data_IF_875137282289
#
_entry.id   IF_875137282289
#
_cell.length_a   1.000
_cell.length_b   1.000
_cell.length_c   1.000
_cell.angle_alpha   90.00
_cell.angle_beta   90.00
_cell.angle_gamma   90.00
#
_symmetry.space_group_name_H-M   'P 1'
#
loop_
_entity.id
_entity.type
_entity.pdbx_description
1 polymer ?
#
# COMPACT_ATOMS: atom_id res chain seq x y z
N UNK A 1 -2.15 -46.78 -24.69
CA UNK A 1 -3.23 -46.64 -23.86
C UNK A 1 -2.56 -46.82 -22.18
N UNK A 2 -1.62 -46.75 -21.59
CA UNK A 2 -1.38 -46.41 -20.41
C UNK A 2 -1.60 -44.72 -19.55
N UNK A 3 -2.43 -45.50 -18.65
CA UNK A 3 -3.56 -44.37 -17.74
C UNK A 3 -2.58 -43.63 -16.80
N UNK A 4 -2.60 -42.71 -16.65
CA UNK A 4 -2.44 -41.51 -15.72
C UNK A 4 -1.67 -42.09 -14.16
N UNK A 5 -0.65 -41.32 -14.27
CA UNK A 5 -0.13 -41.20 -12.54
C UNK A 5 0.85 -40.15 -12.40
N UNK A 6 0.35 -39.28 -12.88
CA UNK A 6 1.06 -37.54 -12.43
C UNK A 6 0.11 -36.55 -12.25
N UNK A 7 -0.81 -36.45 -10.49
CA UNK A 7 -0.74 -35.26 -10.07
C UNK A 7 -0.14 -35.24 -8.77
N UNK A 8 0.58 -34.85 -8.77
CA UNK A 8 1.54 -34.48 -7.34
C UNK A 8 2.86 -33.54 -7.59
N UNK A 9 2.47 -32.24 -8.38
CA UNK A 9 3.08 -31.26 -8.20
C UNK A 9 2.33 -29.98 -8.64
N UNK A 10 1.44 -29.74 -7.54
CA UNK A 10 0.74 -28.30 -7.95
C UNK A 10 0.73 -27.95 -6.04
N UNK A 11 1.38 -27.96 -5.50
CA UNK A 11 1.63 -27.23 -4.27
C UNK A 11 2.90 -26.71 -4.31
N UNK A 12 3.60 -25.49 -4.78
CA UNK A 12 4.28 -25.16 -4.95
C UNK A 12 4.34 -23.81 -4.63
N UNK A 13 4.16 -23.33 -3.81
CA UNK A 13 4.63 -21.81 -2.85
C UNK A 13 3.55 -20.50 -3.21
N UNK A 14 2.67 -21.20 -2.14
CA UNK A 14 1.79 -19.85 -1.86
C UNK A 14 3.12 -19.58 -0.56
N UNK A 15 3.61 -19.00 -0.73
CA UNK A 15 4.58 -17.60 -0.50
C UNK A 15 3.48 -16.38 0.44
N UNK A 16 3.20 -16.22 1.27
CA UNK A 16 2.39 -15.19 1.82
C UNK A 16 3.58 -14.43 1.51
N UNK A 17 3.16 -13.81 0.63
CA UNK A 17 3.53 -12.30 0.04
C UNK A 17 3.25 -11.44 1.13
N UNK A 18 4.49 -10.89 1.98
CA UNK A 18 4.47 -10.42 3.12
C UNK A 18 3.85 -8.98 2.61
N UNK A 19 2.64 -8.35 3.21
CA UNK A 19 2.49 -7.19 2.70
C UNK A 19 4.11 -6.56 3.16
N UNK A 20 4.65 -5.59 2.02
CA UNK A 20 5.48 -5.16 2.54
C UNK A 20 4.96 -3.63 2.62
N UNK A 21 5.02 -3.59 4.43
CA UNK A 21 4.58 -1.95 4.48
C UNK A 21 5.39 -1.00 3.98
N UNK A 22 4.95 -0.77 2.70
CA UNK A 22 6.39 0.94 2.42
C UNK A 22 5.37 1.88 3.11
N UNK A 23 6.63 2.76 3.30
CA UNK A 23 6.53 4.18 4.26
C UNK A 23 6.28 5.12 3.00
N UNK A 24 5.01 5.74 2.51
CA UNK A 24 5.44 6.75 1.87
C UNK A 24 5.37 8.30 2.40
N UNK A 25 6.68 9.30 2.00
CA UNK A 25 6.85 10.39 2.83
C UNK A 25 6.12 11.46 2.38
N UNK A 26 5.90 12.65 2.87
CA UNK A 26 5.05 13.74 2.42
C UNK A 26 5.91 14.62 1.57
N UNK A 27 5.08 15.09 0.29
CA UNK A 27 5.69 15.58 -0.48
C UNK A 27 5.04 16.95 -1.06
N UNK A 28 3.93 17.20 -0.34
CA UNK A 28 3.49 18.49 -0.50
C UNK A 28 2.00 18.63 0.50
N UNK A 29 1.83 19.62 1.14
CA UNK A 29 0.71 20.07 1.47
C UNK A 29 0.19 21.77 1.25
N UNK A 30 -1.23 21.17 1.29
CA UNK A 30 -2.42 22.97 1.20
C UNK A 30 -3.08 23.51 2.57
N UNK A 31 -3.74 24.31 1.97
CA UNK A 31 -4.87 24.30 3.32
C UNK A 31 -6.12 24.84 1.72
N UNK A 32 -7.30 24.11 2.22
CA UNK A 32 -8.39 24.82 1.31
C UNK A 32 -9.72 25.15 2.16
N UNK A 33 -9.90 26.06 2.37
CA UNK A 33 -11.19 26.78 3.71
C UNK A 33 -9.94 26.27 4.99
N UNK A 34 -10.54 25.66 5.74
CA UNK A 34 -10.76 25.00 7.04
C UNK A 34 -9.61 23.95 6.76
N UNK A 35 -9.94 23.07 5.90
CA UNK A 35 -8.44 21.60 5.80
C UNK A 35 -7.72 22.01 5.40
N UNK A 36 -6.55 20.87 5.77
CA UNK A 36 -5.25 20.87 5.26
C UNK A 36 -5.50 19.60 4.81
N UNK A 37 -4.58 19.15 3.59
CA UNK A 37 -4.58 18.03 2.38
C UNK A 37 -3.02 17.99 2.51
N UNK A 38 -2.48 16.73 2.25
CA UNK A 38 -1.31 15.96 2.48
C UNK A 38 -1.31 15.35 1.46
N UNK A 39 -0.33 15.54 0.33
CA UNK A 39 0.57 14.58 -0.36
C UNK A 39 1.50 13.72 0.02
N UNK A 40 1.13 12.57 -0.69
CA UNK A 40 2.58 11.43 -0.32
C UNK A 40 3.10 11.11 -1.64
N UNK A 41 4.26 10.40 -1.39
CA UNK A 41 5.46 9.92 -2.56
C UNK A 41 4.69 8.94 -3.60
N UNK A 42 3.08 8.46 -2.75
CA UNK A 42 2.47 7.21 -3.64
C UNK A 42 1.31 7.86 -4.22
N UNK A 43 1.82 9.32 -3.94
CA UNK A 43 -0.15 9.94 -4.83
C UNK A 43 -0.74 9.56 -4.01
N UNK A 44 -0.85 9.78 -2.86
CA UNK A 44 -2.07 9.56 -1.90
C UNK A 44 -2.73 10.88 -1.12
N UNK A 45 -3.45 11.36 -1.00
CA UNK A 45 -4.08 12.77 -0.94
C UNK A 45 -4.75 12.48 0.26
N UNK A 46 -4.08 12.68 1.48
CA UNK A 46 -5.30 12.65 2.76
C UNK A 46 -5.44 14.07 3.16
N UNK A 47 -7.25 14.02 3.70
CA UNK A 47 -7.50 14.68 4.24
C UNK A 47 -7.14 15.25 5.77
N UNK A 48 -6.66 15.75 6.85
CA UNK A 48 -6.35 15.65 8.08
C UNK A 48 -7.20 16.83 8.54
N UNK A 49 -8.35 17.66 8.09
CA UNK A 49 -8.92 18.55 8.88
C UNK A 49 -8.23 19.89 9.44
N UNK A 50 -7.99 20.09 10.71
CA UNK A 50 -7.05 21.04 10.87
C UNK A 50 -5.99 20.91 11.76
N UNK A 51 -5.29 19.65 11.58
CA UNK A 51 -4.38 18.94 12.23
C UNK A 51 -3.17 19.09 11.51
N UNK A 52 -1.97 18.58 11.77
CA UNK A 52 -0.90 18.75 10.91
C UNK A 52 -1.23 17.51 10.03
N UNK A 53 0.24 17.78 9.10
CA UNK A 53 0.35 16.45 7.96
C UNK A 53 1.13 15.71 8.57
N UNK A 54 0.90 13.95 8.96
CA UNK A 54 1.67 13.38 8.87
C UNK A 54 3.02 13.22 7.94
N UNK A 55 4.28 12.84 8.50
CA UNK A 55 5.65 13.06 8.06
C UNK A 55 5.64 11.73 6.87
N UNK A 56 5.01 11.10 6.94
CA UNK A 56 4.75 9.62 6.41
C UNK A 56 3.30 8.82 6.38
N UNK A 57 2.76 8.25 5.53
CA UNK A 57 2.00 6.99 6.00
C UNK A 57 2.47 5.58 5.59
N UNK A 58 2.01 4.49 5.86
CA UNK A 58 2.25 3.62 5.64
C UNK A 58 0.77 2.72 4.22
N UNK A 59 1.44 2.12 3.41
CA UNK A 59 0.90 1.37 2.36
C UNK A 59 0.47 0.03 2.88
#
# INVERSE_FOLDING_TARGET
>A
MKKIVIAAALALTATPVAAQTITYFLTAQWVEGVNRFCRYGNGTVLNVGVQLCPLSIRG
#
